data_IF_753865802034
#
_entry.id   IF_753865802034
#
_cell.length_a   1.000
_cell.length_b   1.000
_cell.length_c   1.000
_cell.angle_alpha   90.00
_cell.angle_beta   90.00
_cell.angle_gamma   90.00
#
_symmetry.space_group_name_H-M   'P 1'
#
loop_
_entity.id
_entity.type
_entity.pdbx_description
1 polymer ?
#
# COMPACT_ATOMS: atom_id res chain seq x y z
N UNK A 1 7.66 15.09 -35.82
CA UNK A 1 6.11 14.54 -35.64
C UNK A 1 6.32 13.22 -35.12
N UNK A 2 7.28 12.83 -34.70
CA UNK A 2 7.73 11.13 -33.62
C UNK A 2 8.37 11.79 -32.52
N UNK A 3 8.69 12.74 -32.12
CA UNK A 3 9.14 12.97 -30.74
C UNK A 3 8.59 13.62 -30.01
N UNK A 4 7.13 13.75 -30.08
CA UNK A 4 5.90 14.08 -29.17
C UNK A 4 5.07 13.33 -28.41
N UNK A 5 5.56 11.89 -28.75
CA UNK A 5 4.68 10.82 -28.53
C UNK A 5 4.99 10.14 -27.24
N UNK A 6 6.67 10.67 -26.97
CA UNK A 6 7.54 9.53 -25.97
C UNK A 6 7.51 10.13 -24.41
N UNK A 7 6.77 11.93 -24.01
CA UNK A 7 6.62 12.44 -23.01
C UNK A 7 5.58 11.74 -22.53
N UNK A 8 4.46 11.21 -23.06
CA UNK A 8 2.90 11.32 -22.56
C UNK A 8 3.04 9.65 -21.63
N UNK A 9 4.31 8.79 -21.47
CA UNK A 9 3.78 7.83 -20.59
C UNK A 9 4.77 7.95 -19.77
N UNK A 10 5.42 9.03 -19.27
CA UNK A 10 5.89 8.60 -17.36
C UNK A 10 5.23 9.58 -16.81
N UNK A 11 3.97 8.59 -16.55
CA UNK A 11 3.14 9.15 -15.39
C UNK A 11 3.87 9.15 -13.88
N UNK A 12 4.53 10.33 -13.58
CA UNK A 12 5.62 10.96 -12.34
C UNK A 12 4.60 9.77 -11.18
N UNK A 13 5.23 8.60 -10.79
CA UNK A 13 5.13 7.68 -9.45
C UNK A 13 6.03 8.14 -8.66
N UNK A 14 6.50 8.82 -7.83
CA UNK A 14 7.31 9.09 -6.66
C UNK A 14 7.40 7.90 -6.08
N UNK A 15 8.47 7.33 -5.82
CA UNK A 15 9.44 6.37 -5.71
C UNK A 15 9.24 5.96 -4.52
N UNK A 16 9.36 7.35 -3.57
CA UNK A 16 9.08 7.88 -2.01
C UNK A 16 7.86 8.25 -1.64
N UNK A 17 7.37 8.03 -0.30
CA UNK A 17 6.92 8.85 0.27
C UNK A 17 7.27 10.77 0.82
N UNK A 18 6.88 11.63 0.69
CA UNK A 18 7.29 13.07 1.14
C UNK A 18 8.53 12.74 2.31
N UNK A 19 9.94 13.21 2.16
CA UNK A 19 10.42 12.89 3.60
C UNK A 19 11.30 11.84 3.57
N UNK A 20 10.95 10.60 3.09
CA UNK A 20 11.75 9.66 3.53
C UNK A 20 12.72 8.99 2.25
N UNK A 21 14.24 8.53 2.85
CA UNK A 21 15.12 8.03 1.81
C UNK A 21 14.69 6.89 0.82
N UNK A 22 14.47 6.53 -0.02
CA UNK A 22 14.24 5.43 -1.32
C UNK A 22 15.20 4.25 -0.67
N UNK A 23 15.11 3.18 -0.37
CA UNK A 23 15.41 2.46 -0.05
C UNK A 23 15.50 1.17 -1.02
N UNK A 24 16.34 0.13 -1.42
CA UNK A 24 16.07 -0.63 -2.52
C UNK A 24 14.42 -1.85 -1.96
N UNK A 25 14.25 -1.85 -0.59
CA UNK A 25 13.08 -2.95 -0.61
C UNK A 25 11.91 -2.15 -1.45
N UNK A 26 11.54 -0.78 -1.26
CA UNK A 26 10.73 -0.20 -1.39
C UNK A 26 10.61 0.02 -3.25
N UNK A 27 11.70 -0.05 -3.59
CA UNK A 27 11.61 -0.25 -5.41
C UNK A 27 11.29 -1.64 -5.69
N UNK A 28 11.88 -2.28 -4.75
CA UNK A 28 11.14 -4.08 -5.33
C UNK A 28 10.05 -4.51 -4.56
N UNK A 29 9.06 -3.49 -3.72
CA UNK A 29 7.80 -3.91 -4.20
C UNK A 29 7.22 -2.55 -4.90
N UNK A 30 7.67 -2.08 -5.44
CA UNK A 30 6.77 -1.24 -6.21
C UNK A 30 6.49 -2.06 -7.59
N UNK A 31 8.15 -2.56 -7.51
CA UNK A 31 8.09 -3.34 -8.90
C UNK A 31 7.28 -4.55 -8.81
N UNK A 32 7.23 -5.09 -8.14
CA UNK A 32 6.27 -6.58 -7.25
C UNK A 32 5.15 -6.54 -7.77
N UNK A 33 4.39 -4.88 -7.04
CA UNK A 33 3.14 -4.73 -7.14
C UNK A 33 2.60 -4.26 -8.83
N UNK A 34 3.59 -3.57 -9.85
CA UNK A 34 2.94 -3.55 -11.09
C UNK A 34 3.12 -4.88 -11.89
N UNK A 35 3.94 -5.88 -11.76
CA UNK A 35 3.75 -7.22 -12.28
C UNK A 35 2.88 -8.04 -11.94
N UNK A 36 1.96 -7.58 -10.66
CA UNK A 36 1.16 -8.26 -9.77
C UNK A 36 -0.32 -8.30 -10.55
N UNK A 37 -0.60 -7.52 -11.99
CA UNK A 37 -1.58 -6.88 -12.83
C UNK A 37 -2.72 -7.88 -12.98
N UNK A 38 -2.44 -8.80 -12.90
CA UNK A 38 -3.24 -10.02 -13.28
C UNK A 38 -4.15 -10.68 -12.22
N UNK A 39 -5.58 -10.52 -12.46
CA UNK A 39 -6.31 -11.83 -12.42
C UNK A 39 -7.34 -11.65 -10.96
N UNK A 40 -7.72 -13.17 -10.66
CA UNK A 40 -8.76 -13.38 -9.46
C UNK A 40 -8.90 -12.36 -8.67
N UNK A 41 -10.32 -11.70 -8.32
CA UNK A 41 -10.13 -10.82 -7.08
C UNK A 41 -9.34 -11.56 -6.07
N UNK A 42 -9.25 -11.12 -4.75
CA UNK A 42 -9.86 -11.79 -3.68
C UNK A 42 -10.35 -11.11 -2.80
N UNK A 43 -11.39 -11.78 -1.70
CA UNK A 43 -12.15 -11.05 -0.73
C UNK A 43 -11.32 -10.78 0.29
N UNK A 44 -11.35 -9.05 0.53
CA UNK A 44 -10.25 -8.15 1.37
C UNK A 44 -10.48 -8.54 2.81
N UNK A 45 -11.16 -9.94 3.21
CA UNK A 45 -11.61 -9.93 4.86
C UNK A 45 -10.56 -11.44 4.52
N UNK A 46 -10.57 -12.14 3.93
CA UNK A 46 -10.11 -13.80 3.45
C UNK A 46 -8.38 -13.07 3.77
N UNK A 47 -8.03 -11.88 2.38
CA UNK A 47 -6.99 -11.11 2.65
C UNK A 47 -6.18 -10.79 4.18
N UNK A 48 -7.49 -10.15 5.08
CA UNK A 48 -6.98 -9.49 6.02
C UNK A 48 -6.20 -10.42 7.21
N UNK A 49 -7.31 -11.57 6.94
CA UNK A 49 -6.98 -12.81 7.77
C UNK A 49 -5.71 -13.45 7.58
N UNK A 50 -5.33 -14.12 6.31
CA UNK A 50 -4.01 -14.41 6.03
C UNK A 50 -3.07 -13.29 6.07
N UNK A 51 -2.70 -12.52 6.48
CA UNK A 51 -1.85 -11.31 6.79
C UNK A 51 -1.78 -11.73 8.50
N UNK A 52 -3.38 -11.13 9.05
CA UNK A 52 -3.09 -11.81 10.04
C UNK A 52 -2.28 -13.16 11.13
N UNK A 53 -2.56 -14.29 10.28
CA UNK A 53 -2.23 -15.25 10.34
C UNK A 53 -0.68 -15.25 10.20
N UNK A 54 -0.08 -14.57 8.93
CA UNK A 54 1.51 -14.55 8.87
C UNK A 54 2.09 -13.06 9.14
N UNK A 55 1.38 -12.24 10.63
CA UNK A 55 2.18 -11.01 11.05
C UNK A 55 3.70 -11.20 11.75
N UNK A 56 4.06 -12.32 12.10
CA UNK A 56 5.23 -12.05 12.50
C UNK A 56 6.48 -12.43 11.19
N UNK A 57 5.83 -13.05 10.62
CA UNK A 57 6.86 -13.16 9.02
C UNK A 57 6.93 -12.19 8.43
N UNK A 58 5.82 -10.97 8.42
CA UNK A 58 6.02 -9.93 7.91
C UNK A 58 6.47 -8.80 8.96
N UNK A 59 7.18 -9.14 10.26
CA UNK A 59 7.40 -8.19 11.14
C UNK A 59 6.67 -7.31 11.84
N UNK A 60 5.32 -7.66 11.73
CA UNK A 60 4.10 -6.76 11.97
C UNK A 60 3.27 -7.17 13.39
N UNK A 61 2.95 -5.96 14.38
CA UNK A 61 2.35 -6.03 14.91
C UNK A 61 0.62 -6.00 15.03
N UNK A 62 0.18 -6.84 16.31
CA UNK A 62 -1.59 -7.04 16.32
C UNK A 62 -2.10 -5.68 16.07
N UNK A 63 -1.50 -4.46 16.49
CA UNK A 63 -1.73 -3.01 16.18
C UNK A 63 -1.64 -2.86 15.04
N UNK A 64 -0.33 -2.78 14.19
CA UNK A 64 -0.20 -2.91 12.27
C UNK A 64 -1.75 -3.78 11.63
N UNK A 65 -1.46 -4.47 11.98
CA UNK A 65 -2.82 -5.83 11.54
C UNK A 65 -4.15 -4.96 11.38
N UNK A 66 -4.28 -4.41 12.60
CA UNK A 66 -6.07 -3.57 13.10
C UNK A 66 -6.04 -1.94 12.44
N UNK A 67 -4.83 -1.21 12.14
CA UNK A 67 -4.84 -0.28 10.95
C UNK A 67 -4.97 -0.33 9.24
N UNK A 68 -4.33 -1.92 9.56
CA UNK A 68 -4.65 -2.45 7.88
C UNK A 68 -5.91 -3.04 7.68
N UNK A 69 -6.78 -3.27 8.72
CA UNK A 69 -8.43 -3.66 8.71
C UNK A 69 -9.20 -2.53 8.19
N UNK A 70 -8.45 -1.11 9.09
CA UNK A 70 -9.04 0.23 8.92
C UNK A 70 -8.50 0.57 7.56
N UNK A 71 -7.83 0.71 7.10
CA UNK A 71 -7.71 0.69 5.97
C UNK A 71 -8.33 -0.05 4.55
N UNK A 72 -8.27 -0.51 4.72
CA UNK A 72 -9.14 -2.28 4.09
C UNK A 72 -10.54 -2.23 4.08
N UNK A 73 -11.14 -1.51 5.19
CA UNK A 73 -12.93 -0.75 5.14
C UNK A 73 -12.87 0.01 4.50
N UNK A 74 -11.78 1.06 4.23
CA UNK A 74 -12.16 2.09 3.04
C UNK A 74 -12.42 1.59 1.68
N UNK A 75 -12.26 0.95 1.35
CA UNK A 75 -12.27 0.08 -0.22
C UNK A 75 -13.67 -0.17 -0.30
N UNK A 76 -14.45 0.10 -1.42
CA UNK A 76 -15.92 0.33 -1.09
C UNK A 76 -16.39 -1.38 -1.66
N UNK A 77 -15.76 -1.67 -2.54
CA UNK A 77 -15.98 -3.21 -2.75
C UNK A 77 -15.76 -4.09 -1.95
N UNK A 78 -15.77 -5.55 -1.86
CA UNK A 78 -15.97 -6.56 -1.13
C UNK A 78 -14.49 -7.29 -1.57
N UNK A 79 -14.11 -7.42 -3.15
CA UNK A 79 -13.36 -7.89 -3.88
C UNK A 79 -11.90 -7.30 -4.00
N UNK A 80 -10.92 -7.32 -3.61
CA UNK A 80 -10.03 -6.76 -3.93
C UNK A 80 -9.49 -7.32 -5.51
N UNK A 81 -8.46 -6.42 -6.41
CA UNK A 81 -7.66 -6.89 -7.75
C UNK A 81 -8.91 -6.53 -8.64
N UNK A 82 -10.10 -6.41 -8.72
CA UNK A 82 -11.04 -6.51 -9.68
C UNK A 82 -10.38 -5.20 -10.43
N UNK A 83 -10.00 -3.91 -10.01
CA UNK A 83 -10.01 -2.94 -11.13
C UNK A 83 -8.65 -2.03 -9.94
N UNK A 84 -7.68 -2.11 -11.00
CA UNK A 84 -6.73 -2.00 -10.84
C UNK A 84 -6.30 -0.34 -10.57
N UNK A 85 -7.19 0.45 -10.90
CA UNK A 85 -7.06 1.35 -10.85
C UNK A 85 -7.92 2.75 -9.38
N UNK A 86 -8.93 1.31 -8.89
CA UNK A 86 -9.37 1.82 -8.08
C UNK A 86 -8.83 1.28 -6.62
N UNK A 87 -7.67 0.31 -6.59
CA UNK A 87 -6.97 -0.07 -5.78
C UNK A 87 -6.66 0.80 -4.54
N UNK A 88 -6.50 2.65 -5.19
CA UNK A 88 -5.83 3.28 -4.34
C UNK A 88 -6.81 3.71 -3.05
N UNK A 89 -6.87 3.75 -2.28
CA UNK A 89 -7.58 4.23 -1.14
C UNK A 89 -7.32 5.66 -0.88
N UNK A 90 -7.77 6.67 -0.22
CA UNK A 90 -7.34 8.32 -0.30
C UNK A 90 -7.71 9.12 1.00
N UNK A 91 -8.34 7.70 2.39
CA UNK A 91 -8.65 8.43 3.48
C UNK A 91 -7.81 10.02 4.09
N UNK A 92 -8.67 11.01 4.50
CA UNK A 92 -7.76 11.58 5.54
C UNK A 92 -7.27 10.94 6.48
N UNK A 93 -5.88 11.78 7.71
CA UNK A 93 -5.42 10.99 8.57
C UNK A 93 -6.21 10.65 9.57
N UNK A 94 -7.57 11.87 9.73
CA UNK A 94 -8.32 12.07 10.45
C UNK A 94 -9.70 10.69 10.60
N UNK A 95 -9.67 10.77 9.47
CA UNK A 95 -10.88 9.68 9.19
C UNK A 95 -10.69 8.26 9.50
N UNK A 96 -8.64 7.98 9.05
CA UNK A 96 -8.39 6.99 9.77
C UNK A 96 -8.67 6.56 11.38
N UNK A 97 -8.23 7.61 12.16
CA UNK A 97 -7.95 7.65 13.28
C UNK A 97 -8.75 7.82 13.85
N UNK A 98 -10.46 7.84 13.61
CA UNK A 98 -11.35 8.39 14.03
C UNK A 98 -11.74 6.49 13.76
N UNK A 99 -11.81 5.82 12.65
CA UNK A 99 -11.85 5.15 12.38
C UNK A 99 -11.20 3.71 13.63
N UNK A 100 -10.01 4.05 14.40
CA UNK A 100 -9.04 3.62 14.67
C UNK A 100 -9.67 3.81 16.71
N UNK A 101 -11.26 4.53 16.62
CA UNK A 101 -10.93 4.52 18.13
C UNK A 101 -10.52 5.61 18.21
N UNK A 102 -10.01 6.81 17.39
CA UNK A 102 -9.07 8.06 18.02
C UNK A 102 -7.93 7.75 18.24
N UNK A 103 -7.27 6.50 18.16
CA UNK A 103 -6.03 6.59 18.21
C UNK A 103 -5.30 7.64 17.37
N UNK A 104 -3.88 8.37 18.30
CA UNK A 104 -3.27 9.12 17.92
C UNK A 104 -3.11 9.44 16.85
N UNK A 105 -2.67 10.04 15.79
CA UNK A 105 -2.16 10.21 14.74
C UNK A 105 -0.37 10.11 14.66
N UNK A 106 0.13 10.44 15.40
CA UNK A 106 1.61 9.76 15.44
C UNK A 106 1.56 8.30 15.41
N UNK A 107 1.00 7.63 16.33
CA UNK A 107 0.87 6.17 16.49
C UNK A 107 0.43 5.95 14.92
N UNK A 108 -0.63 6.19 14.69
CA UNK A 108 -1.34 5.39 13.87
C UNK A 108 0.01 5.58 12.42
N UNK A 109 0.34 6.93 12.21
CA UNK A 109 1.24 7.49 11.35
C UNK A 109 2.84 6.61 11.60
N UNK A 110 3.27 5.81 12.71
CA UNK A 110 4.19 4.64 13.02
C UNK A 110 3.56 3.38 12.34
N UNK A 111 2.54 2.84 12.69
CA UNK A 111 1.82 1.61 12.17
C UNK A 111 1.47 1.54 10.51
N UNK A 112 1.12 2.83 9.54
CA UNK A 112 1.57 2.70 8.72
C UNK A 112 3.08 2.88 7.73
N UNK A 113 4.09 3.56 8.51
CA UNK A 113 5.33 3.14 8.24
C UNK A 113 5.65 1.80 7.97
N UNK A 114 5.66 1.37 9.23
CA UNK A 114 5.74 -0.61 9.14
C UNK A 114 4.69 -0.88 8.23
N UNK A 115 3.57 -0.94 8.17
CA UNK A 115 2.95 -1.23 6.40
C UNK A 115 3.37 -1.38 5.66
N UNK A 116 4.01 0.28 5.08
CA UNK A 116 4.81 0.61 4.06
C UNK A 116 6.21 -0.46 3.77
N UNK A 117 6.87 -0.59 4.58
CA UNK A 117 8.35 -1.08 4.68
C UNK A 117 8.43 -2.68 4.48
N UNK A 118 6.96 -3.31 5.41
CA UNK A 118 6.70 -4.90 5.28
C UNK A 118 5.95 -5.07 3.81
N UNK A 119 6.19 -3.84 3.06
CA UNK A 119 5.55 -4.25 1.34
C UNK A 119 3.98 -4.38 1.39
N UNK A 120 3.60 -4.55 2.44
CA UNK A 120 1.90 -4.60 2.20
C UNK A 120 1.23 -3.63 1.71
N UNK A 121 1.51 -2.46 2.11
CA UNK A 121 0.66 -1.29 1.50
C UNK A 121 1.97 0.04 0.47
N UNK A 122 1.78 -0.10 -0.69
CA UNK A 122 2.18 1.42 -1.42
C UNK A 122 1.72 2.69 -0.80
N UNK A 123 2.49 3.60 -0.96
CA UNK A 123 1.62 5.15 -0.89
C UNK A 123 2.24 5.60 -1.56
N UNK A 124 1.30 6.30 -2.65
CA UNK A 124 1.65 7.43 -3.74
C UNK A 124 1.05 8.73 -3.33
N UNK A 125 1.95 9.55 -3.34
CA UNK A 125 2.23 10.77 -3.21
C UNK A 125 1.94 11.55 -4.01
N UNK A 126 0.73 12.73 -3.96
CA UNK A 126 0.82 13.80 -4.78
C UNK A 126 2.32 14.69 -5.12
N UNK A 127 2.32 15.60 -5.86
CA UNK A 127 3.20 16.30 -5.80
C UNK A 127 3.11 18.29 -4.43
N UNK A 128 1.45 17.87 -3.85
CA UNK A 128 1.50 18.67 -2.86
C UNK A 128 1.39 17.92 -1.06
N UNK A 129 1.85 16.55 -1.42
CA UNK A 129 1.38 15.79 -0.33
C UNK A 129 -0.14 15.31 0.27
N UNK A 130 -0.83 15.79 -0.71
CA UNK A 130 -2.64 15.52 0.09
C UNK A 130 -3.30 14.67 -0.87
N UNK A 131 -3.89 13.63 -0.42
CA UNK A 131 -4.42 12.06 -1.10
C UNK A 131 -5.57 12.64 -1.56
N UNK A 132 -5.99 12.00 -2.87
CA UNK A 132 -7.18 12.79 -3.72
C UNK A 132 -7.37 11.85 -4.74
N UNK A 133 -7.91 11.68 -5.77
CA UNK A 133 -8.34 11.11 -7.32
C UNK A 133 -8.78 12.32 -8.08
N UNK A 134 -8.20 12.12 -8.99
CA UNK A 134 -8.78 13.35 -10.12
C UNK A 134 -8.49 12.63 -10.99
N UNK A 135 -9.34 12.77 -12.55
CA UNK A 135 -9.84 12.53 -13.87
C UNK A 135 -9.27 13.43 -14.18
N UNK A 136 -8.24 13.31 -15.64
CA UNK A 136 -7.79 13.81 -16.29
C UNK A 136 -7.88 13.24 -17.82
N UNK A 137 -8.31 13.88 -18.84
CA UNK A 137 -8.05 13.23 -20.02
C UNK A 137 -8.98 11.55 -20.36
N UNK A 138 -9.81 11.63 -19.29
CA UNK A 138 -10.25 10.11 -19.31
C UNK A 138 -9.41 9.18 -18.63
N UNK A 139 -8.41 9.09 -18.00
CA UNK A 139 -7.42 8.85 -16.60
C UNK A 139 -7.75 9.15 -15.96
N UNK A 140 -8.34 7.74 -14.63
CA UNK A 140 -7.89 8.18 -12.94
C UNK A 140 -6.67 7.84 -12.46
N UNK A 141 -6.45 9.48 -12.39
CA UNK A 141 -5.13 9.53 -11.32
C UNK A 141 -5.71 9.51 -9.62
N UNK A 142 -4.72 8.19 -8.95
CA UNK A 142 -5.41 8.15 -7.53
C UNK A 142 -4.21 8.31 -6.77
N UNK A 143 -4.17 9.50 -5.75
CA UNK A 143 -2.81 9.84 -4.57
C UNK A 143 -3.13 8.92 -3.19
N UNK A 144 -2.63 8.14 -2.53
CA UNK A 144 -3.52 7.80 -1.61
C UNK A 144 -2.52 6.35 -1.01
N UNK A 145 -3.25 5.40 -0.41
CA UNK A 145 -2.91 4.10 -0.57
C UNK A 145 -3.25 2.81 -1.15
N UNK A 146 -1.87 2.33 -1.70
CA UNK A 146 -2.38 1.50 -2.73
C UNK A 146 -2.49 0.00 -2.02
N UNK A 147 -3.75 -0.13 -2.11
CA UNK A 147 -3.90 -2.08 -1.75
C UNK A 147 -3.34 -3.23 -2.50
N UNK A 148 -2.74 -2.73 -3.76
CA UNK A 148 -2.22 -3.60 -4.43
C UNK A 148 -1.11 -4.82 -3.95
N UNK A 149 -0.30 -4.15 -3.50
CA UNK A 149 0.40 -5.05 -2.51
C UNK A 149 -0.41 -6.61 -1.80
N UNK A 150 -1.16 -5.87 -1.10
CA UNK A 150 -2.35 -6.91 -0.41
C UNK A 150 -2.65 -8.28 -0.94
N UNK A 151 -3.58 -7.52 -2.48
CA UNK A 151 -3.92 -8.68 -3.04
C UNK A 151 -2.81 -9.62 -3.98
N UNK A 152 -1.52 -9.37 -4.24
CA UNK A 152 -0.90 -10.20 -4.79
C UNK A 152 0.12 -10.54 -3.48
N UNK A 153 0.84 -10.11 -2.64
CA UNK A 153 1.98 -10.65 -1.70
C UNK A 153 1.45 -12.17 -1.44
N UNK A 154 0.13 -12.33 -1.22
CA UNK A 154 -0.34 -13.35 -0.61
C UNK A 154 -0.08 -15.08 -1.42
N UNK A 155 -0.11 -14.37 -2.64
CA UNK A 155 -0.24 -15.49 -3.79
C UNK A 155 1.09 -16.13 -4.12
N UNK A 156 2.45 -15.24 -3.68
CA UNK A 156 3.71 -15.96 -3.58
C UNK A 156 4.27 -15.84 -2.15
N UNK A 157 3.54 -16.92 -1.46
CA UNK A 157 3.81 -17.51 -0.51
C UNK A 157 5.25 -18.38 -0.84
N UNK A 158 5.58 -18.53 -1.19
CA UNK A 158 7.22 -18.58 -1.94
C UNK A 158 8.63 -18.06 -1.73
N UNK A 159 7.84 -16.59 -1.16
CA UNK A 159 9.14 -15.59 -1.28
C UNK A 159 8.91 -14.85 0.03
N UNK A 160 8.47 -15.29 0.97
CA UNK A 160 8.34 -14.92 2.44
C UNK A 160 10.50 -14.54 2.44
N UNK A 161 10.75 -13.52 2.76
CA UNK A 161 11.68 -12.80 3.19
C UNK A 161 12.19 -13.48 4.76
N UNK A 162 13.31 -14.24 4.76
CA UNK A 162 13.73 -14.78 5.68
C UNK A 162 13.93 -14.02 7.25
N UNK A 163 13.45 -14.23 7.72
CA UNK A 163 13.36 -13.44 9.33
C UNK A 163 15.30 -12.93 9.40
N UNK A 164 14.91 -11.43 9.32
CA UNK A 164 16.44 -10.87 9.72
C UNK A 164 16.51 -11.00 10.96
N UNK A 165 17.56 -11.81 11.37
CA UNK A 165 17.79 -11.80 12.68
C UNK A 165 18.15 -10.04 13.51
N UNK A 166 17.52 -9.87 14.13
CA UNK A 166 17.79 -8.36 14.77
C UNK A 166 18.55 -9.04 15.76
N UNK A 167 20.06 -8.63 16.19
CA UNK A 167 20.83 -8.45 17.12
C UNK A 167 20.21 -7.95 17.87
N UNK A 168 19.94 -8.35 18.79
CA UNK A 168 19.47 -7.63 20.45
C UNK A 168 20.60 -7.99 21.17
N UNK A 169 21.58 -6.99 20.94
CA UNK A 169 22.53 -6.84 22.04
C UNK A 169 22.04 -5.69 23.13
N UNK A 170 22.09 -5.79 24.13
CA UNK A 170 22.24 -5.04 25.13
C UNK A 170 22.18 -3.54 25.37
#
# INVERSE_FOLDING_TARGET
>A
VLLCLREKIMGYAPIAPFRRTVNAALIKHQAAARRSTSAAGVDKWEILRTVSEAQDAYGLSHRDVTVLQALISFYPKPILGEDPAAMTIHPSNRAICERLNGMPCSTMRRHLARLVDSGLLLRRDSANGKRYSRRTGGEKHSFGFDLTPCSSGLRNSATLPAPSATNNSR
#
